data_IF_563264545672
#
_entry.id   IF_563264545672
#
_cell.length_a   1.000
_cell.length_b   1.000
_cell.length_c   1.000
_cell.angle_alpha   90.00
_cell.angle_beta   90.00
_cell.angle_gamma   90.00
#
_symmetry.space_group_name_H-M   'P 1'
#
loop_
_entity.id
_entity.type
_entity.pdbx_description
1 polymer ?
#
# COMPACT_ATOMS: atom_id res chain seq x y z
N UNK A 1 -22.51 8.61 -31.18
CA UNK A 1 -21.84 8.26 -30.28
C UNK A 1 -20.36 7.62 -31.13
N UNK A 2 -19.75 8.60 -30.94
CA UNK A 2 -18.19 8.43 -31.54
C UNK A 2 -17.65 7.51 -31.18
N UNK A 3 -16.57 6.49 -31.55
CA UNK A 3 -15.89 5.98 -30.86
C UNK A 3 -14.42 6.05 -30.01
N UNK A 4 -14.48 7.82 -30.03
CA UNK A 4 -13.75 8.31 -29.10
C UNK A 4 -14.63 8.07 -27.54
N UNK A 5 -15.74 8.88 -27.69
CA UNK A 5 -16.60 8.73 -26.27
C UNK A 5 -16.64 7.23 -26.19
N UNK A 6 -16.69 5.91 -26.68
CA UNK A 6 -16.46 4.39 -26.04
C UNK A 6 -15.23 4.37 -25.26
N UNK A 7 -14.65 4.63 -26.21
CA UNK A 7 -13.02 4.56 -25.27
C UNK A 7 -12.57 5.84 -23.93
N UNK A 8 -13.66 7.49 -23.84
CA UNK A 8 -13.36 7.72 -22.95
C UNK A 8 -13.83 6.93 -21.80
N UNK A 9 -15.13 6.48 -22.34
CA UNK A 9 -16.16 5.78 -20.91
C UNK A 9 -15.70 4.16 -20.46
N UNK A 10 -15.04 3.79 -21.53
CA UNK A 10 -14.01 2.68 -20.90
C UNK A 10 -13.04 3.06 -19.98
N UNK A 11 -11.75 4.22 -20.49
CA UNK A 11 -10.91 4.38 -19.38
C UNK A 11 -11.09 4.51 -18.11
N UNK A 12 -12.52 5.50 -18.08
CA UNK A 12 -13.16 5.83 -16.81
C UNK A 12 -13.56 4.68 -16.14
N UNK A 13 -13.90 3.65 -16.59
CA UNK A 13 -14.44 2.84 -15.71
C UNK A 13 -13.04 1.65 -15.00
N UNK A 14 -12.41 1.84 -16.37
CA UNK A 14 -10.98 1.18 -15.20
C UNK A 14 -10.28 2.16 -14.58
N UNK A 15 -10.28 3.28 -14.69
CA UNK A 15 -9.90 3.87 -13.13
C UNK A 15 -10.27 3.82 -12.08
N UNK A 16 -12.11 3.99 -12.64
CA UNK A 16 -12.55 3.85 -11.15
C UNK A 16 -12.48 2.29 -10.41
N UNK A 17 -12.18 1.53 -11.04
CA UNK A 17 -11.79 -0.53 -10.98
C UNK A 17 -10.66 -0.23 -10.35
N UNK A 18 -9.45 0.50 -10.50
CA UNK A 18 -8.24 0.32 -10.38
C UNK A 18 -8.27 1.61 -8.65
N UNK A 19 -9.46 2.42 -8.54
CA UNK A 19 -9.29 3.22 -7.40
C UNK A 19 -10.44 2.15 -6.48
N UNK A 20 -11.03 0.86 -6.87
CA UNK A 20 -11.76 0.03 -6.15
C UNK A 20 -11.16 -1.24 -5.68
N UNK A 21 -9.23 -1.19 -6.51
CA UNK A 21 -8.70 -2.01 -6.38
C UNK A 21 -7.76 -1.55 -4.62
N UNK A 22 -7.66 -0.11 -4.56
CA UNK A 22 -6.84 0.29 -3.19
C UNK A 22 -7.31 -0.20 -2.21
N UNK A 23 -8.49 -0.48 -1.45
CA UNK A 23 -9.08 -1.49 -0.31
C UNK A 23 -7.99 -2.94 -0.47
N UNK A 24 -7.62 -3.65 -1.50
CA UNK A 24 -6.95 -4.55 -1.58
C UNK A 24 -5.26 -4.49 -1.04
N UNK A 25 -4.84 -2.85 -1.17
CA UNK A 25 -3.72 -2.82 -0.54
C UNK A 25 -3.54 -2.34 1.27
N UNK A 26 -4.78 -2.08 1.37
CA UNK A 26 -4.81 -1.81 3.10
C UNK A 26 -5.12 -3.19 3.38
N UNK A 27 -5.36 -4.36 2.57
CA UNK A 27 -4.94 -5.64 3.76
C UNK A 27 -3.99 -6.18 3.21
N UNK A 28 -2.89 -5.59 2.91
CA UNK A 28 -1.21 -5.49 2.98
C UNK A 28 -1.05 -4.68 4.00
N UNK A 29 -1.64 -3.64 4.56
CA UNK A 29 -1.04 -3.15 5.52
C UNK A 29 -1.27 -3.74 6.53
N UNK A 30 -2.47 -4.25 6.64
CA UNK A 30 -3.38 -5.20 7.74
C UNK A 30 -1.93 -5.89 8.11
N UNK A 31 -1.65 -7.08 7.34
CA UNK A 31 -0.69 -7.91 7.19
C UNK A 31 1.06 -7.72 7.61
N UNK A 32 1.05 -6.14 7.32
CA UNK A 32 2.15 -5.65 7.94
C UNK A 32 2.28 -5.46 9.22
N UNK A 33 1.12 -4.54 9.49
CA UNK A 33 1.24 -4.19 11.07
C UNK A 33 0.65 -6.19 12.01
N UNK A 34 0.00 -6.78 11.86
CA UNK A 34 0.17 -8.00 11.86
C UNK A 34 1.38 -8.78 11.77
N UNK A 35 2.03 -8.60 11.61
CA UNK A 35 3.77 -9.38 10.90
C UNK A 35 4.83 -8.16 11.94
N UNK A 36 4.57 -7.26 11.85
CA UNK A 36 5.15 -5.62 12.92
C UNK A 36 4.88 -6.28 14.52
N UNK A 37 3.47 -6.85 14.63
CA UNK A 37 3.13 -6.55 16.14
C UNK A 37 3.85 -7.50 16.71
N UNK A 38 3.67 -9.52 15.90
CA UNK A 38 3.83 -10.54 16.29
C UNK A 38 5.04 -10.80 16.02
N UNK A 39 5.97 -10.23 15.16
CA UNK A 39 7.64 -10.28 14.48
C UNK A 39 7.78 -10.43 15.95
N UNK A 40 8.56 -9.35 16.33
CA UNK A 40 8.88 -9.35 17.60
C UNK A 40 8.72 -10.69 18.82
N UNK A 41 7.75 -11.27 18.52
CA UNK A 41 7.39 -12.52 19.68
C UNK A 41 8.06 -13.78 18.99
N UNK A 42 7.82 -13.93 18.20
CA UNK A 42 7.91 -15.10 17.06
C UNK A 42 9.19 -15.37 16.23
N UNK A 43 10.05 -13.99 16.43
CA UNK A 43 11.45 -13.87 15.40
C UNK A 43 12.20 -15.13 17.02
N UNK A 44 12.66 -14.37 17.93
CA UNK A 44 12.95 -15.00 19.23
C UNK A 44 13.15 -16.50 19.17
N UNK A 45 12.22 -17.01 18.98
CA UNK A 45 12.05 -18.75 18.59
C UNK A 45 12.85 -19.32 17.73
N UNK A 46 13.43 -18.44 16.60
CA UNK A 46 13.25 -19.19 15.03
C UNK A 46 14.92 -19.50 15.44
N UNK A 47 15.22 -20.83 15.07
CA UNK A 47 16.35 -21.62 15.20
C UNK A 47 17.29 -20.44 14.49
N UNK A 48 18.36 -20.03 14.55
CA UNK A 48 19.01 -19.58 13.54
C UNK A 48 20.51 -20.47 13.99
N UNK A 49 21.91 -20.51 12.86
CA UNK A 49 22.63 -21.58 12.70
C UNK A 49 23.30 -21.78 14.16
N UNK A 50 23.00 -21.21 15.16
CA UNK A 50 23.73 -21.74 16.76
C UNK A 50 22.66 -21.60 17.54
N UNK A 51 21.39 -22.15 16.97
CA UNK A 51 20.47 -22.31 18.44
C UNK A 51 19.49 -21.01 18.36
N UNK A 52 17.97 -21.13 18.70
CA UNK A 52 17.20 -19.88 18.85
C UNK A 52 17.59 -19.00 20.11
N UNK A 53 17.43 -17.41 19.80
CA UNK A 53 18.20 -16.68 20.30
C UNK A 53 17.57 -16.19 21.70
N UNK A 54 16.62 -16.81 22.30
CA UNK A 54 16.18 -17.15 23.09
C UNK A 54 16.65 -17.93 24.11
N UNK A 55 17.69 -19.05 23.78
CA UNK A 55 18.65 -19.85 24.56
C UNK A 55 19.95 -19.33 24.75
N UNK A 56 20.31 -18.22 23.63
CA UNK A 56 21.92 -17.76 24.44
C UNK A 56 21.44 -16.46 24.66
N UNK A 57 20.31 -15.16 24.99
CA UNK A 57 20.89 -13.55 25.36
C UNK A 57 19.42 -13.96 26.32
N UNK A 58 18.48 -15.30 26.47
CA UNK A 58 17.38 -14.99 27.21
C UNK A 58 15.89 -14.34 26.25
N UNK A 59 15.02 -14.90 27.08
CA UNK A 59 13.91 -14.40 26.29
C UNK A 59 13.79 -12.88 26.31
N UNK A 60 14.00 -12.33 27.30
CA UNK A 60 13.68 -11.02 27.94
C UNK A 60 14.65 -10.39 27.19
N UNK A 61 15.44 -9.84 26.82
CA UNK A 61 17.01 -9.21 26.18
C UNK A 61 16.90 -9.61 24.48
N UNK A 62 16.44 -10.40 24.37
CA UNK A 62 16.13 -10.75 22.21
C UNK A 62 14.48 -10.10 22.30
N UNK A 63 13.50 -9.83 23.11
CA UNK A 63 12.16 -9.45 22.48
C UNK A 63 12.64 -7.90 22.80
N UNK A 64 13.35 -7.15 23.79
CA UNK A 64 13.57 -5.78 24.14
C UNK A 64 14.36 -5.35 22.72
N UNK A 65 15.22 -6.33 22.25
CA UNK A 65 16.17 -6.02 20.76
C UNK A 65 15.36 -6.12 19.52
N UNK A 66 14.32 -7.28 19.57
CA UNK A 66 13.87 -7.07 18.03
C UNK A 66 12.74 -5.80 18.38
N UNK A 67 11.82 -5.61 19.90
CA UNK A 67 11.29 -4.45 19.81
C UNK A 67 11.86 -3.04 19.99
N UNK A 68 13.03 -2.94 19.78
CA UNK A 68 13.58 -1.62 19.69
C UNK A 68 13.72 -1.78 17.69
N UNK A 69 14.13 -2.76 17.09
CA UNK A 69 14.04 -2.81 15.88
C UNK A 69 12.75 -2.19 14.91
N UNK A 70 11.59 -3.14 15.68
CA UNK A 70 10.14 -2.85 15.02
C UNK A 70 9.90 -1.36 15.58
N UNK A 71 10.12 -1.06 16.72
CA UNK A 71 9.96 0.35 16.82
C UNK A 71 10.32 2.04 15.62
N UNK A 72 11.25 1.48 15.22
CA UNK A 72 11.68 2.19 14.02
C UNK A 72 11.46 1.39 12.39
N UNK A 73 11.36 0.22 12.54
CA UNK A 73 10.91 -0.16 10.93
C UNK A 73 9.28 -0.24 10.63
N UNK A 74 8.27 -0.33 11.60
CA UNK A 74 7.07 -0.33 11.65
C UNK A 74 6.96 1.24 10.82
N UNK A 75 7.48 2.56 11.79
CA UNK A 75 6.63 4.03 11.07
C UNK A 75 7.36 3.76 10.16
N UNK A 76 8.70 4.03 9.53
CA UNK A 76 9.39 3.81 7.98
C UNK A 76 8.61 2.96 7.39
N UNK A 77 8.01 1.97 7.48
CA UNK A 77 7.47 1.32 6.71
C UNK A 77 6.15 1.54 6.50
N UNK A 78 5.16 2.25 7.51
CA UNK A 78 4.01 3.01 7.29
C UNK A 78 4.02 3.94 6.59
N UNK A 79 4.96 4.98 6.68
CA UNK A 79 5.38 6.03 5.90
C UNK A 79 5.54 6.07 4.87
N UNK A 80 6.60 4.97 4.09
CA UNK A 80 6.81 4.51 2.89
C UNK A 80 5.64 4.43 1.95
N UNK A 81 4.50 3.23 3.21
CA UNK A 81 3.62 2.47 2.28
C UNK A 81 2.33 3.70 2.15
N UNK A 82 2.31 4.42 3.01
CA UNK A 82 1.59 5.57 3.21
C UNK A 82 1.65 6.58 1.87
N UNK A 83 2.47 7.26 1.62
CA UNK A 83 3.47 8.09 0.74
C UNK A 83 2.71 7.27 -0.62
N UNK A 84 3.21 5.86 -0.59
CA UNK A 84 3.25 5.46 -2.51
C UNK A 84 1.84 5.06 -2.61
N UNK A 85 1.10 4.88 -1.37
CA UNK A 85 -0.35 5.12 -2.07
C UNK A 85 -1.29 6.43 -2.30
N UNK A 86 -0.63 7.34 -1.62
CA UNK A 86 -1.07 9.15 -1.56
C UNK A 86 -0.93 8.85 -3.12
N UNK A 87 0.78 8.80 -3.74
CA UNK A 87 0.74 9.22 -4.86
C UNK A 87 0.23 8.76 -5.89
N UNK A 88 -0.17 7.11 -6.09
CA UNK A 88 -1.35 6.17 -6.87
C UNK A 88 -2.13 7.12 -7.11
N UNK A 89 -2.98 7.38 -5.46
CA UNK A 89 -4.18 8.00 -5.67
C UNK A 89 -4.54 9.66 -5.92
N UNK A 90 -3.52 10.43 -6.03
CA UNK A 90 -3.02 11.44 -6.65
C UNK A 90 -2.86 11.50 -8.21
N UNK A 91 -1.92 10.34 -8.53
CA UNK A 91 -1.89 10.09 -10.19
C UNK A 91 -3.23 9.97 -11.00
N UNK A 92 -3.92 8.76 -10.41
CA UNK A 92 -5.37 8.54 -10.52
C UNK A 92 -6.10 9.72 -11.19
N UNK A 93 -6.12 10.25 -9.87
CA UNK A 93 -7.46 11.39 -9.77
C UNK A 93 -6.74 12.68 -10.82
N UNK A 94 -5.85 13.22 -10.97
CA UNK A 94 -4.93 13.71 -12.25
C UNK A 94 -5.64 13.08 -13.24
N UNK A 95 -5.63 12.08 -13.56
CA UNK A 95 -5.96 11.35 -14.76
C UNK A 95 -7.13 11.61 -15.01
N UNK A 96 -8.45 11.61 -13.81
CA UNK A 96 -9.46 11.51 -14.17
C UNK A 96 -9.70 12.79 -14.45
N UNK A 97 -9.14 13.81 -13.55
CA UNK A 97 -9.39 15.21 -14.34
C UNK A 97 -9.32 15.82 -15.55
N UNK A 98 -8.14 15.17 -16.27
CA UNK A 98 -7.74 15.86 -17.15
C UNK A 98 -8.93 14.74 -18.49
N UNK A 99 -9.24 13.27 -18.30
CA UNK A 99 -10.40 12.51 -18.77
C UNK A 99 -11.65 13.77 -18.63
N UNK A 100 -11.37 13.91 -17.64
CA UNK A 100 -13.32 14.86 -17.55
C UNK A 100 -12.89 16.58 -18.57
N UNK A 101 -12.67 16.90 -18.15
CA UNK A 101 -11.84 18.32 -18.87
C UNK A 101 -12.28 17.66 -20.64
N UNK A 102 -11.60 16.96 -21.13
CA UNK A 102 -11.07 16.30 -22.29
C UNK A 102 -12.73 16.13 -23.38
N UNK A 103 -13.52 15.25 -22.15
CA UNK A 103 -14.81 15.30 -22.54
C UNK A 103 -15.66 16.48 -22.70
N UNK A 104 -15.57 17.16 -21.72
CA UNK A 104 -16.24 18.98 -21.85
C UNK A 104 -16.14 19.10 -22.96
N UNK A 105 -14.80 19.27 -23.45
CA UNK A 105 -14.11 19.75 -24.86
C UNK A 105 -14.39 19.78 -26.05
N UNK A 106 -14.85 18.35 -26.20
CA UNK A 106 -15.22 17.48 -27.39
C UNK A 106 -16.78 18.10 -27.24
N UNK A 107 -17.69 17.75 -26.35
CA UNK A 107 -18.87 18.39 -26.02
C UNK A 107 -19.04 19.75 -26.58
N UNK A 108 -18.63 20.33 -26.33
CA UNK A 108 -18.06 22.14 -26.69
C UNK A 108 -17.88 22.11 -28.50
N UNK A 109 -17.24 21.49 -28.57
CA UNK A 109 -16.70 21.40 -30.14
C UNK A 109 -18.15 20.37 -31.41
N UNK A 110 -18.53 19.50 -30.67
CA UNK A 110 -19.69 19.02 -31.50
C UNK A 110 -20.82 19.79 -31.56
N UNK A 111 -20.93 20.94 -30.53
CA UNK A 111 -22.56 22.05 -30.80
C UNK A 111 -21.96 22.94 -31.96
#
# INVERSE_FOLDING_TARGET
MNNLEKNLDEEERQLKEQLARLPKKKWQIWRLILVGLLGPFILPYLPMKRGPLSERMGYEDSVLLFGGIYLLVIPIACYMHFQKVNQEMCAIESKLIRLKFKKSEITENDI
#
